data_IF_415127339634
#
_entry.id   IF_415127339634
#
_cell.length_a   1.000
_cell.length_b   1.000
_cell.length_c   1.000
_cell.angle_alpha   90.00
_cell.angle_beta   90.00
_cell.angle_gamma   90.00
#
_symmetry.space_group_name_H-M   'P 1'
#
loop_
_entity.id
_entity.type
_entity.pdbx_description
1 polymer ?
#
# COMPACT_ATOMS: atom_id res chain seq x y z
N UNK A 1 3.59 7.28 -20.87
CA UNK A 1 4.41 7.89 -19.94
C UNK A 1 4.85 6.80 -18.98
N UNK A 2 6.24 6.99 -18.98
CA UNK A 2 6.84 6.20 -18.13
C UNK A 2 7.51 6.71 -17.09
N UNK A 3 7.42 6.46 -15.85
CA UNK A 3 8.06 6.06 -14.63
C UNK A 3 9.26 7.60 -14.35
N UNK A 4 8.75 8.45 -13.00
CA UNK A 4 9.55 8.95 -12.29
C UNK A 4 8.71 9.17 -11.10
N UNK A 5 9.04 8.75 -9.94
CA UNK A 5 10.21 8.92 -9.10
C UNK A 5 10.30 11.31 -8.80
N UNK A 6 9.31 11.39 -8.03
CA UNK A 6 9.68 12.25 -6.84
C UNK A 6 9.71 12.24 -5.61
N UNK A 7 11.09 12.17 -5.45
CA UNK A 7 12.12 12.10 -4.50
C UNK A 7 11.19 13.43 -2.96
N UNK A 8 10.76 12.99 -1.92
CA UNK A 8 10.78 13.95 -0.92
C UNK A 8 10.35 12.68 0.24
N UNK A 9 11.17 12.58 1.41
CA UNK A 9 10.41 12.25 2.73
C UNK A 9 10.41 10.57 2.55
N UNK A 10 10.32 10.20 3.68
CA UNK A 10 9.64 8.52 4.00
C UNK A 10 8.22 8.83 4.67
N UNK A 11 7.33 8.91 3.67
CA UNK A 11 6.14 8.67 3.88
C UNK A 11 5.54 7.16 3.17
N UNK A 12 4.97 6.00 3.37
CA UNK A 12 4.44 5.34 2.83
C UNK A 12 4.06 5.65 1.98
N UNK A 13 5.20 4.98 1.11
CA UNK A 13 4.32 5.17 -1.03
C UNK A 13 3.21 4.19 -0.94
N UNK A 14 2.28 4.30 -0.95
CA UNK A 14 0.93 4.01 -1.16
C UNK A 14 1.14 3.76 -2.64
N UNK A 15 1.32 5.07 -3.47
CA UNK A 15 1.54 4.60 -5.14
C UNK A 15 2.49 3.83 -5.47
N UNK A 16 3.87 3.75 -4.87
CA UNK A 16 4.94 2.57 -5.25
C UNK A 16 3.83 1.12 -4.62
N UNK A 17 3.49 1.19 -3.62
CA UNK A 17 2.83 -0.20 -2.50
C UNK A 17 1.63 -0.44 -4.19
N UNK A 18 0.82 0.32 -4.55
CA UNK A 18 -0.82 0.28 -5.38
C UNK A 18 0.53 -0.89 -6.95
N UNK A 19 1.28 0.39 -7.42
CA UNK A 19 2.22 0.37 -8.70
C UNK A 19 2.55 -1.91 -8.23
N UNK A 20 3.03 -2.31 -7.29
CA UNK A 20 3.49 -3.22 -6.97
C UNK A 20 2.65 -4.24 -6.85
N UNK A 21 1.59 -3.80 -6.37
CA UNK A 21 0.28 -5.03 -6.00
C UNK A 21 -0.23 -4.67 -7.22
N UNK A 22 -0.26 -4.17 -8.42
CA UNK A 22 -0.70 -4.02 -9.47
C UNK A 22 -1.92 -3.70 -9.51
N UNK A 23 -2.23 -2.68 -8.38
CA UNK A 23 -3.73 -2.24 -8.14
C UNK A 23 -3.78 -0.34 -8.14
N UNK A 24 -4.74 0.26 -8.16
CA UNK A 24 -4.43 1.73 -8.17
C UNK A 24 -4.77 2.12 -6.70
N UNK A 25 -4.00 3.36 -6.39
CA UNK A 25 -3.61 4.31 -5.53
C UNK A 25 -5.11 4.67 -4.96
N UNK A 26 -6.04 4.43 -5.43
CA UNK A 26 -7.40 5.05 -5.20
C UNK A 26 -7.99 3.84 -4.12
N UNK A 27 -7.64 2.53 -5.35
CA UNK A 27 -8.44 1.30 -4.66
C UNK A 27 -7.18 0.84 -3.23
N UNK A 28 -5.80 1.09 -2.82
CA UNK A 28 -5.19 1.11 -1.92
C UNK A 28 -5.59 1.91 -0.60
N UNK A 29 -6.16 3.47 -0.86
CA UNK A 29 -6.52 4.08 -0.16
C UNK A 29 -7.88 3.68 0.72
N UNK A 30 -8.97 3.03 -0.73
CA UNK A 30 -10.15 2.52 0.20
C UNK A 30 -9.95 1.26 0.50
N UNK A 31 -8.79 0.77 0.40
CA UNK A 31 -9.04 -1.15 0.94
C UNK A 31 -8.10 -0.82 2.56
N UNK A 32 -7.56 0.15 2.64
CA UNK A 32 -6.87 1.05 4.18
C UNK A 32 -7.90 1.42 4.78
N UNK A 33 -8.81 2.18 4.16
CA UNK A 33 -9.84 2.48 4.50
C UNK A 33 -9.25 4.04 5.53
N UNK A 34 -10.82 4.65 6.00
CA UNK A 34 -10.56 6.33 6.84
C UNK A 34 -10.34 5.75 8.00
N UNK A 35 -10.61 4.55 8.68
CA UNK A 35 -10.57 3.61 10.19
C UNK A 35 -9.00 4.18 10.54
N UNK A 36 -9.16 4.59 11.53
CA UNK A 36 -7.22 4.98 12.43
C UNK A 36 -7.95 4.05 13.64
N UNK A 37 -6.78 2.49 13.60
CA UNK A 37 -6.02 2.45 12.67
C UNK A 37 -6.28 1.61 11.54
N UNK A 38 -6.00 1.34 10.25
CA UNK A 38 -5.89 0.97 9.31
C UNK A 38 -6.24 -0.79 9.44
N UNK A 39 -7.20 -1.36 9.26
CA UNK A 39 -7.09 -2.65 9.04
C UNK A 39 -6.70 -3.30 7.77
N UNK A 40 -5.58 -3.73 7.89
CA UNK A 40 -4.45 -4.06 6.94
C UNK A 40 -4.93 -5.69 6.00
N UNK A 41 -6.11 -6.40 7.49
CA UNK A 41 -6.54 -8.01 6.66
C UNK A 41 -7.43 -7.27 6.05
N UNK A 42 -7.99 -6.42 6.39
CA UNK A 42 -9.20 -6.25 5.43
C UNK A 42 -9.05 -5.68 4.22
N UNK A 43 -8.24 -4.93 3.69
CA UNK A 43 -7.66 -3.75 3.01
C UNK A 43 -6.73 -5.10 2.24
N UNK A 44 -6.39 -5.75 2.37
CA UNK A 44 -5.59 -7.19 1.90
C UNK A 44 -6.83 -8.17 1.49
N UNK A 45 -8.01 -8.60 2.28
CA UNK A 45 -8.96 -8.90 1.44
C UNK A 45 -9.65 -8.26 0.36
N UNK A 46 -10.13 -6.96 0.58
CA UNK A 46 -10.85 -6.43 -0.71
C UNK A 46 -10.01 -6.20 -1.94
N UNK A 47 -8.61 -5.97 -1.72
CA UNK A 47 -7.37 -6.13 -3.07
C UNK A 47 -7.41 -7.41 -3.31
N UNK A 48 -7.85 -8.16 -2.82
CA UNK A 48 -7.36 -10.21 -3.40
C UNK A 48 -6.24 -10.03 -3.12
N UNK A 49 -4.97 -9.42 -2.11
CA UNK A 49 -3.43 -9.67 -1.67
C UNK A 49 -3.39 -10.33 -0.29
N UNK A 50 -2.41 -11.21 -0.04
CA UNK A 50 -2.05 -11.16 1.61
C UNK A 50 -1.90 -10.33 2.16
N UNK A 51 -1.68 -10.11 3.43
CA UNK A 51 -1.76 -8.97 4.39
C UNK A 51 0.04 -8.48 4.45
N UNK A 52 0.25 -9.59 4.34
CA UNK A 52 2.11 -9.66 4.48
C UNK A 52 2.53 -8.89 3.10
N UNK A 53 2.39 -9.48 1.84
CA UNK A 53 2.32 -8.79 0.47
C UNK A 53 1.79 -6.74 0.27
N UNK A 54 0.49 -6.60 1.19
CA UNK A 54 0.39 -5.61 1.62
C UNK A 54 1.23 -4.47 2.41
N UNK A 55 1.95 -5.76 3.60
CA UNK A 55 2.88 -4.70 4.54
C UNK A 55 3.93 -4.74 3.58
N UNK A 56 4.47 -5.38 2.48
CA UNK A 56 5.89 -5.68 2.09
C UNK A 56 5.37 -4.39 0.84
N UNK A 57 3.98 -4.26 0.30
CA UNK A 57 4.02 -3.10 -0.57
C UNK A 57 4.11 -2.06 -0.28
N UNK A 58 3.87 -1.81 1.07
CA UNK A 58 3.54 -0.51 2.04
C UNK A 58 4.97 -0.25 2.44
N UNK A 59 6.50 -1.31 2.54
CA UNK A 59 7.46 -0.61 3.15
C UNK A 59 7.26 -0.95 4.76
N UNK A 60 6.30 -1.40 5.15
CA UNK A 60 5.66 -1.58 6.31
C UNK A 60 6.66 -2.71 7.27
N UNK A 61 7.91 -3.03 6.45
CA UNK A 61 8.88 -4.19 7.11
C UNK A 61 8.84 -4.03 8.46
N UNK A 62 8.04 -4.73 9.32
CA UNK A 62 8.79 -4.79 10.87
C UNK A 62 9.79 -4.97 11.26
N UNK A 63 10.80 -3.90 11.29
CA UNK A 63 12.20 -4.04 11.59
C UNK A 63 12.41 -5.26 12.62
N UNK A 64 12.98 -6.30 12.15
CA UNK A 64 13.46 -7.26 13.20
C UNK A 64 13.74 -6.77 14.88
#
# INVERSE_FOLDING_TARGET
>A
MPAMGGGGMPMPDTAAAATKLGITEEALKAALGTTMPPDLAMAAKKLGVTEAVLLDALGIQAKP
#
